data_IF_302351176942
#
_entry.id   IF_302351176942
#
_cell.length_a   1.000
_cell.length_b   1.000
_cell.length_c   1.000
_cell.angle_alpha   90.00
_cell.angle_beta   90.00
_cell.angle_gamma   90.00
#
_symmetry.space_group_name_H-M   'P 1'
#
loop_
_entity.id
_entity.type
_entity.pdbx_description
1 polymer ?
#
# COMPACT_ATOMS: atom_id res chain seq x y z
N UNK A 1 5.84 -20.46 13.04
CA UNK A 1 5.59 -19.60 14.01
C UNK A 1 6.83 -19.30 14.07
N UNK A 2 7.19 -18.33 13.20
CA UNK A 2 8.65 -17.78 12.76
C UNK A 2 8.79 -16.14 13.01
N UNK A 3 9.70 -16.67 14.38
CA UNK A 3 9.89 -15.05 14.91
C UNK A 3 10.70 -14.67 13.72
N UNK A 4 10.19 -13.24 13.09
CA UNK A 4 10.50 -12.35 12.07
C UNK A 4 11.51 -11.31 13.04
N UNK A 5 12.74 -11.94 13.42
CA UNK A 5 13.21 -10.48 14.76
C UNK A 5 13.85 -9.50 13.87
N UNK A 6 13.14 -8.52 14.10
CA UNK A 6 13.46 -7.26 13.48
C UNK A 6 14.63 -6.53 14.81
N UNK A 7 15.82 -7.35 14.31
CA UNK A 7 16.99 -6.90 15.34
C UNK A 7 17.42 -5.78 14.97
N UNK A 8 16.52 -4.19 15.30
CA UNK A 8 16.81 -3.49 15.17
C UNK A 8 17.16 -2.59 16.48
N UNK A 9 17.70 -3.32 17.37
CA UNK A 9 18.68 -2.62 18.56
C UNK A 9 19.68 -1.69 18.72
N UNK A 10 19.92 -1.69 17.21
CA UNK A 10 21.20 0.00 17.13
C UNK A 10 20.90 0.54 16.47
N UNK A 11 19.89 0.93 15.90
CA UNK A 11 18.94 1.88 15.57
C UNK A 11 19.49 3.24 16.25
N UNK A 12 20.26 3.86 15.79
CA UNK A 12 20.69 4.51 16.67
C UNK A 12 19.69 6.32 16.34
N UNK A 13 18.21 5.90 16.74
CA UNK A 13 17.46 7.52 16.02
C UNK A 13 17.79 8.62 16.77
N UNK A 14 18.42 8.30 17.96
CA UNK A 14 18.91 9.39 18.77
C UNK A 14 20.04 9.78 18.41
N UNK A 15 21.26 9.21 18.49
CA UNK A 15 22.37 9.53 18.47
C UNK A 15 22.68 10.30 17.10
N UNK A 16 22.23 9.71 16.18
CA UNK A 16 22.21 10.49 14.81
C UNK A 16 20.75 11.49 13.96
N UNK A 17 20.13 12.16 15.02
CA UNK A 17 18.94 12.64 14.88
C UNK A 17 19.54 13.78 13.94
N UNK A 18 19.61 14.34 14.32
CA UNK A 18 20.96 15.94 13.88
C UNK A 18 21.33 15.74 12.44
N UNK A 19 21.82 14.50 12.02
CA UNK A 19 22.71 14.63 10.99
C UNK A 19 22.10 13.83 9.93
N UNK A 20 20.68 13.55 9.86
CA UNK A 20 19.80 13.46 8.91
C UNK A 20 18.29 13.85 8.40
N UNK A 21 17.76 14.63 7.20
CA UNK A 21 16.68 15.04 7.25
C UNK A 21 15.43 13.96 7.44
N UNK A 22 15.98 12.71 6.61
CA UNK A 22 14.63 11.60 6.26
C UNK A 22 15.07 10.60 6.63
N UNK A 23 14.18 9.51 7.16
CA UNK A 23 14.59 8.33 7.09
C UNK A 23 14.23 7.64 6.25
N UNK A 24 15.04 7.02 5.52
CA UNK A 24 15.25 6.28 4.28
C UNK A 24 14.50 4.42 4.49
N UNK A 25 13.36 4.36 4.08
CA UNK A 25 12.69 3.27 3.74
C UNK A 25 13.05 1.85 3.06
N UNK A 26 13.80 1.07 3.06
CA UNK A 26 13.60 -0.30 1.74
C UNK A 26 13.38 -1.41 2.52
N UNK A 27 11.98 -1.66 2.24
CA UNK A 27 11.39 -3.10 2.12
C UNK A 27 10.54 -3.64 1.30
N UNK A 28 11.36 -4.87 1.38
CA UNK A 28 10.92 -6.06 0.20
C UNK A 28 10.27 -7.49 1.00
N UNK A 29 9.46 -6.87 1.98
CA UNK A 29 8.82 -7.98 2.93
C UNK A 29 7.25 -8.03 1.73
N UNK A 30 6.17 -9.07 2.34
CA UNK A 30 5.10 -9.17 1.52
C UNK A 30 4.11 -7.75 2.67
N UNK A 31 3.45 -7.35 1.54
CA UNK A 31 2.22 -6.38 2.34
C UNK A 31 1.87 -6.45 3.76
N UNK A 32 1.34 -7.96 4.14
CA UNK A 32 1.32 -8.17 5.30
C UNK A 32 1.96 -7.55 6.60
N UNK A 33 2.99 -7.30 6.40
CA UNK A 33 4.05 -7.15 7.41
C UNK A 33 4.47 -5.01 7.41
N UNK A 34 3.56 -4.76 6.46
CA UNK A 34 3.94 -3.42 6.14
C UNK A 34 3.64 -2.16 7.59
N UNK A 35 2.43 -2.40 7.61
CA UNK A 35 1.89 -1.76 9.05
C UNK A 35 2.61 -1.85 9.89
N UNK A 36 3.16 -3.00 10.73
CA UNK A 36 3.59 -3.13 11.61
C UNK A 36 4.99 -2.48 11.52
N UNK A 37 5.76 -2.74 10.22
CA UNK A 37 7.04 -2.11 10.39
C UNK A 37 7.45 -0.70 10.47
N UNK A 38 6.17 0.37 9.48
CA UNK A 38 6.18 1.86 10.12
C UNK A 38 5.74 1.75 11.18
N UNK A 39 4.61 1.40 11.99
CA UNK A 39 3.88 1.20 13.31
C UNK A 39 5.48 1.49 13.95
N UNK A 40 6.47 0.37 13.96
CA UNK A 40 7.78 0.42 15.06
C UNK A 40 8.35 1.15 14.35
N UNK A 41 8.68 1.91 13.22
CA UNK A 41 9.65 3.06 12.96
C UNK A 41 9.51 4.31 13.61
N UNK A 42 7.90 4.45 13.53
CA UNK A 42 7.33 5.47 13.83
C UNK A 42 7.10 5.45 15.18
N UNK A 43 7.05 4.68 16.16
CA UNK A 43 7.08 4.56 17.32
C UNK A 43 8.51 4.71 18.28
N UNK A 44 9.41 4.32 17.53
CA UNK A 44 11.14 4.09 17.56
C UNK A 44 11.65 5.25 17.47
N UNK A 45 11.47 6.28 16.26
CA UNK A 45 11.16 7.83 16.24
C UNK A 45 10.71 8.95 17.44
N UNK A 46 9.60 8.46 17.99
CA UNK A 46 8.83 8.79 18.63
C UNK A 46 9.71 9.12 20.46
N UNK A 47 9.66 7.25 20.69
CA UNK A 47 10.78 7.22 21.49
C UNK A 47 11.81 7.61 21.95
N UNK A 48 12.63 8.03 20.90
CA UNK A 48 13.94 8.46 20.88
C UNK A 48 14.01 10.12 20.82
N UNK A 49 12.23 10.79 20.78
CA UNK A 49 11.94 12.39 19.97
C UNK A 49 12.91 12.90 19.04
N UNK A 50 13.11 11.75 17.89
CA UNK A 50 13.57 11.99 16.99
C UNK A 50 12.34 12.07 15.55
N UNK A 51 11.53 12.32 15.47
CA UNK A 51 10.21 12.61 14.25
C UNK A 51 11.01 13.14 13.02
N UNK A 52 11.11 12.10 11.99
CA UNK A 52 11.61 12.68 10.83
C UNK A 52 10.53 11.43 9.73
N UNK A 53 10.58 12.82 8.31
CA UNK A 53 9.59 12.21 7.30
C UNK A 53 10.40 10.85 7.15
N UNK A 54 9.55 9.68 6.62
CA UNK A 54 9.75 9.08 6.42
C UNK A 54 9.53 8.97 4.74
N UNK A 55 10.36 8.18 4.17
CA UNK A 55 10.64 7.81 2.19
C UNK A 55 11.02 6.79 1.98
N UNK A 56 9.88 5.72 1.51
CA UNK A 56 10.31 4.27 0.55
C UNK A 56 10.62 4.46 -0.42
N UNK A 57 12.02 4.38 -0.59
CA UNK A 57 12.67 4.64 -1.53
C UNK A 57 13.18 3.30 -2.62
N UNK A 58 12.66 2.33 -1.98
CA UNK A 58 12.90 0.73 -2.25
C UNK A 58 11.64 -0.09 -1.69
N UNK A 59 10.13 0.12 -2.35
CA UNK A 59 9.47 -1.27 -1.76
C UNK A 59 8.86 -1.37 -2.78
N UNK A 60 8.94 -3.06 -3.06
CA UNK A 60 8.38 -3.72 -4.06
C UNK A 60 7.96 -5.34 -3.92
N UNK A 61 7.10 -5.94 -4.71
CA UNK A 61 7.40 -7.13 -4.56
C UNK A 61 8.44 -8.16 -4.32
N UNK A 62 8.00 -8.90 -3.05
CA UNK A 62 9.40 -8.95 -2.68
C UNK A 62 10.72 -10.13 -3.32
N UNK A 63 11.81 -10.38 -2.74
CA UNK A 63 12.89 -10.47 -3.09
C UNK A 63 13.10 -11.89 -2.86
N UNK A 64 11.65 -12.80 -3.47
CA UNK A 64 12.16 -14.66 -3.17
C UNK A 64 12.06 -14.70 -4.54
N UNK A 65 13.44 -15.52 -4.41
CA UNK A 65 13.93 -15.94 -5.95
C UNK A 65 12.91 -17.49 -6.14
N UNK A 66 13.14 -18.09 -4.59
CA UNK A 66 12.04 -19.31 -4.59
C UNK A 66 10.53 -19.46 -5.05
N UNK A 67 9.84 -18.64 -4.84
CA UNK A 67 8.62 -18.78 -4.73
C UNK A 67 8.04 -18.42 -6.78
N UNK A 68 6.82 -19.08 -6.97
CA UNK A 68 6.38 -19.02 -8.11
C UNK A 68 6.08 -17.87 -8.55
N UNK A 69 6.40 -17.29 -9.47
CA UNK A 69 5.92 -15.84 -9.95
C UNK A 69 4.60 -15.67 -10.44
N UNK A 70 3.53 -14.97 -9.68
CA UNK A 70 1.98 -15.07 -10.24
C UNK A 70 2.17 -13.27 -10.77
N UNK A 71 1.94 -13.01 -12.04
CA UNK A 71 1.69 -11.81 -12.22
C UNK A 71 0.73 -11.21 -11.81
N UNK A 72 -0.33 -11.88 -11.68
CA UNK A 72 -2.03 -11.01 -11.12
C UNK A 72 -1.50 -10.76 -9.32
N UNK A 73 -1.05 -11.89 -8.57
CA UNK A 73 -0.48 -11.83 -7.36
C UNK A 73 0.12 -10.14 -7.11
N UNK A 74 1.62 -9.89 -7.97
CA UNK A 74 2.25 -8.97 -8.29
C UNK A 74 1.12 -7.44 -8.78
N UNK A 75 0.33 -7.83 -8.88
CA UNK A 75 -0.33 -6.80 -9.75
C UNK A 75 -1.46 -6.07 -8.19
N UNK A 76 -1.55 -7.22 -7.63
CA UNK A 76 -2.68 -6.86 -6.24
C UNK A 76 -1.69 -6.20 -5.10
N UNK A 77 -0.23 -6.88 -5.26
CA UNK A 77 0.26 -6.17 -4.22
C UNK A 77 0.75 -4.95 -4.53
N UNK A 78 1.13 -4.87 -5.49
CA UNK A 78 1.50 -3.32 -6.10
C UNK A 78 0.17 -2.58 -5.16
N UNK A 79 -1.00 -3.01 -5.39
CA UNK A 79 -1.91 -1.74 -4.79
C UNK A 79 -1.83 -1.72 -3.28
N UNK A 80 -2.20 -2.82 -2.45
CA UNK A 80 -1.69 -3.00 -1.63
C UNK A 80 -0.06 -2.31 -0.88
N UNK A 81 1.08 -2.65 -1.21
CA UNK A 81 1.91 -1.90 -0.85
C UNK A 81 2.28 -0.30 -1.09
N UNK A 82 1.48 0.49 -1.94
CA UNK A 82 1.41 1.66 -2.44
C UNK A 82 0.36 2.32 -1.16
N UNK A 83 -0.95 1.28 -1.39
CA UNK A 83 -2.07 1.93 -0.42
C UNK A 83 -1.44 1.91 0.95
N UNK A 84 -0.97 0.60 1.81
CA UNK A 84 -0.31 0.85 3.13
C UNK A 84 1.19 1.87 3.43
N UNK A 85 1.93 2.03 2.35
CA UNK A 85 3.02 3.31 2.08
C UNK A 85 2.65 4.97 2.79
N UNK A 86 1.71 4.88 1.70
CA UNK A 86 0.79 6.06 1.31
C UNK A 86 -0.11 6.18 3.14
N UNK A 87 -1.23 5.25 3.16
CA UNK A 87 -1.95 5.36 4.31
C UNK A 87 -1.22 5.63 5.65
N UNK A 88 0.35 4.99 5.95
CA UNK A 88 1.25 5.34 6.93
C UNK A 88 2.19 6.37 7.05
N UNK A 89 2.08 7.16 6.42
CA UNK A 89 2.34 8.75 6.03
C UNK A 89 3.55 8.88 5.76
N UNK A 90 4.36 7.70 4.44
CA UNK A 90 5.47 7.87 3.31
C UNK A 90 5.35 8.91 2.58
N UNK A 91 6.38 10.11 3.20
CA UNK A 91 6.14 11.26 2.08
C UNK A 91 6.56 11.05 0.64
N UNK A 92 7.22 10.38 0.74
CA UNK A 92 7.81 9.57 -0.48
C UNK A 92 7.56 7.92 -1.16
N UNK A 93 7.26 7.63 -2.08
CA UNK A 93 7.25 5.96 -2.77
C UNK A 93 7.88 5.78 -3.99
N UNK A 94 8.88 4.92 -3.70
CA UNK A 94 9.48 4.72 -5.39
C UNK A 94 9.51 2.92 -5.45
N UNK A 95 8.50 2.80 -5.93
CA UNK A 95 8.39 1.10 -6.27
C UNK A 95 9.45 0.44 -7.06
N UNK A 96 10.32 -0.24 -6.69
CA UNK A 96 11.11 -1.18 -7.11
C UNK A 96 10.88 -2.61 -7.87
N UNK A 97 11.72 -3.03 -8.94
CA UNK A 97 12.01 -2.13 -9.51
C UNK A 97 11.05 -1.33 -10.83
N UNK A 98 10.65 -0.60 -11.77
CA UNK A 98 10.53 -0.34 -13.18
C UNK A 98 10.79 -1.38 -13.71
N UNK A 99 11.78 -1.90 -14.15
CA UNK A 99 12.03 -3.03 -15.47
C UNK A 99 12.42 -4.21 -14.25
N UNK A 100 12.00 -5.39 -15.04
CA UNK A 100 12.05 -6.60 -14.80
C UNK A 100 13.49 -6.91 -14.97
N UNK A 101 14.27 -7.28 -13.69
CA UNK A 101 15.76 -7.63 -13.47
C UNK A 101 15.84 -9.30 -13.15
N UNK A 102 14.90 -10.05 -13.39
CA UNK A 102 14.80 -11.34 -13.23
C UNK A 102 14.15 -11.66 -12.19
N UNK A 103 14.70 -12.80 -11.47
CA UNK A 103 13.72 -13.70 -10.39
C UNK A 103 13.55 -12.76 -9.35
N UNK A 104 14.93 -12.21 -9.03
CA UNK A 104 15.21 -11.46 -7.24
C UNK A 104 14.75 -10.05 -7.45
N UNK A 105 14.21 -9.46 -8.77
CA UNK A 105 13.59 -8.37 -8.63
C UNK A 105 12.71 -7.81 -9.98
N UNK A 106 11.38 -8.36 -9.57
CA UNK A 106 10.32 -8.54 -10.44
C UNK A 106 10.32 -7.03 -10.65
N UNK A 107 9.45 -6.29 -11.57
CA UNK A 107 9.79 -4.82 -12.51
C UNK A 107 7.96 -4.81 -13.09
N UNK A 108 7.59 -3.51 -12.70
CA UNK A 108 6.28 -2.56 -13.45
C UNK A 108 6.26 -3.08 -14.83
N UNK A 109 7.09 -2.94 -15.66
CA UNK A 109 7.54 -3.30 -17.20
C UNK A 109 8.47 -4.78 -17.20
N UNK A 110 7.86 -5.72 -18.52
CA UNK A 110 8.70 -6.84 -18.68
C UNK A 110 10.29 -6.40 -19.06
N UNK A 111 11.20 -7.18 -18.99
CA UNK A 111 12.49 -7.12 -19.71
C UNK A 111 12.76 -6.34 -21.28
N UNK A 112 11.58 -6.15 -21.43
CA UNK A 112 11.35 -5.21 -22.43
C UNK A 112 11.03 -3.96 -23.08
N UNK A 113 10.26 -4.16 -21.79
CA UNK A 113 9.82 -2.75 -21.32
C UNK A 113 8.16 -2.79 -21.88
N UNK A 114 7.59 -4.05 -21.85
CA UNK A 114 6.07 -4.22 -22.03
C UNK A 114 5.38 -3.69 -20.93
N UNK A 115 4.20 -3.02 -21.24
CA UNK A 115 3.38 -2.60 -19.89
C UNK A 115 2.36 -4.32 -19.66
N UNK A 116 2.53 -4.69 -18.28
CA UNK A 116 2.33 -5.83 -17.86
C UNK A 116 1.22 -5.31 -16.70
N UNK A 117 0.09 -6.28 -16.23
CA UNK A 117 -0.71 -6.13 -15.17
C UNK A 117 -0.21 -5.20 -14.05
N UNK A 118 1.02 -5.49 -13.47
CA UNK A 118 1.59 -4.90 -12.54
C UNK A 118 1.87 -3.12 -12.60
N UNK A 119 2.19 -2.75 -13.67
CA UNK A 119 2.13 -1.65 -14.02
C UNK A 119 0.75 -1.15 -14.35
N UNK A 120 0.14 -1.55 -14.69
CA UNK A 120 -1.84 -1.17 -15.08
C UNK A 120 -2.42 -0.43 -13.56
N UNK A 121 -1.72 -1.79 -12.52
CA UNK A 121 -2.06 -1.42 -11.25
C UNK A 121 -1.64 -0.31 -10.51
N UNK A 122 -0.04 0.03 -11.30
CA UNK A 122 0.68 1.05 -10.26
C UNK A 122 -0.28 2.15 -10.96
N UNK A 123 -0.74 2.43 -12.15
CA UNK A 123 -1.18 3.23 -13.09
C UNK A 123 -2.69 3.53 -12.43
N UNK A 124 -3.31 2.41 -12.15
CA UNK A 124 -4.54 2.92 -11.58
C UNK A 124 -4.28 3.50 -10.14
N UNK A 125 -3.27 3.07 -9.11
CA UNK A 125 -3.60 3.59 -7.40
C UNK A 125 -3.04 5.00 -7.54
N UNK A 126 -1.63 5.11 -8.44
CA UNK A 126 -1.55 6.06 -8.43
C UNK A 126 -2.20 7.47 -8.56
N UNK A 127 -3.19 7.18 -9.80
CA UNK A 127 -4.43 8.04 -10.30
C UNK A 127 -5.36 8.33 -9.36
N UNK A 128 -5.75 7.30 -8.47
CA UNK A 128 -6.43 7.17 -7.35
C UNK A 128 -6.13 7.66 -6.21
N UNK A 129 -5.07 7.39 -5.95
CA UNK A 129 -4.66 8.33 -4.66
C UNK A 129 -4.14 9.79 -4.55
N UNK A 130 -4.05 9.95 -6.03
CA UNK A 130 -3.62 11.74 -6.49
C UNK A 130 -4.37 12.68 -5.98
N UNK A 131 -3.49 13.65 -5.07
CA UNK A 131 -3.91 14.50 -4.39
C UNK A 131 -4.26 14.53 -2.96
N UNK A 132 -4.51 12.87 -2.59
CA UNK A 132 -4.74 12.73 -0.99
C UNK A 132 -4.04 13.21 -0.12
N UNK A 133 -4.52 13.84 1.12
CA UNK A 133 -3.69 14.97 1.83
C UNK A 133 -4.28 14.05 3.64
N UNK A 134 -4.72 13.89 3.17
CA UNK A 134 -4.66 12.69 4.83
C UNK A 134 -5.57 10.76 4.46
N UNK A 135 -4.83 10.27 5.54
CA UNK A 135 -5.12 8.78 5.35
C UNK A 135 -5.98 7.99 6.58
N UNK A 136 -6.66 7.15 6.61
CA UNK A 136 -7.01 6.21 7.73
C UNK A 136 -7.71 5.18 7.49
N UNK A 137 -6.58 4.43 8.32
CA UNK A 137 -7.21 3.10 8.44
C UNK A 137 -8.64 2.24 9.18
N UNK A 138 -9.24 2.06 8.51
CA UNK A 138 -10.36 1.65 9.18
C UNK A 138 -11.02 0.39 9.57
N UNK A 139 -11.79 0.25 10.36
CA UNK A 139 -12.41 -1.09 11.68
C UNK A 139 -13.31 -1.33 10.24
N UNK A 140 -13.42 -2.48 9.82
CA UNK A 140 -15.04 -3.01 8.87
C UNK A 140 -15.03 -4.64 9.09
N UNK A 141 -14.24 -4.74 10.23
CA UNK A 141 -13.97 -6.15 10.66
C UNK A 141 -12.82 -7.36 10.65
N UNK A 142 -12.40 -8.41 10.61
CA UNK A 142 -11.95 -9.13 10.99
C UNK A 142 -11.28 -9.49 9.50
N UNK A 143 -10.36 -9.64 9.13
CA UNK A 143 -9.15 -10.12 7.53
C UNK A 143 -10.24 -8.97 7.24
N UNK A 144 -10.55 -7.83 7.05
CA UNK A 144 -10.78 -6.37 5.97
C UNK A 144 -9.28 -5.64 5.82
N UNK A 145 -8.84 -5.36 4.78
CA UNK A 145 -8.12 -4.15 4.92
C UNK A 145 -8.78 -2.86 4.07
N UNK A 146 -8.96 -1.79 4.94
CA UNK A 146 -9.72 -0.74 4.44
C UNK A 146 -9.01 0.67 4.98
N UNK A 147 -9.08 1.47 3.64
CA UNK A 147 -8.25 2.92 4.11
C UNK A 147 -9.21 3.65 3.40
N UNK A 148 -9.16 5.02 4.08
CA UNK A 148 -9.97 6.13 3.66
C UNK A 148 -9.07 7.31 3.48
N UNK A 149 -8.73 7.58 2.13
CA UNK A 149 -8.25 8.96 1.88
C UNK A 149 -8.53 9.87 1.42
N UNK A 150 -8.54 11.19 2.33
CA UNK A 150 -9.49 12.74 2.28
C UNK A 150 -8.63 12.80 1.01
N UNK A 151 -9.47 13.75 -0.20
CA UNK A 151 -8.43 14.31 -1.20
C UNK A 151 -8.60 16.23 -1.05
N UNK A 152 -7.69 16.63 -1.54
CA UNK A 152 -7.45 18.57 -1.02
C UNK A 152 -8.59 18.45 -1.74
N UNK A 153 -8.99 18.14 -3.37
CA UNK A 153 -10.09 18.64 -4.30
C UNK A 153 -11.52 18.48 -3.16
N UNK A 154 -11.84 17.61 -2.17
CA UNK A 154 -12.71 17.57 -1.70
C UNK A 154 -12.95 16.04 -2.40
N UNK A 155 -13.70 15.20 -1.58
CA UNK A 155 -14.31 13.92 -1.56
C UNK A 155 -13.26 12.85 -1.10
N UNK A 156 -13.69 11.46 -0.62
CA UNK A 156 -13.34 10.40 -0.01
C UNK A 156 -12.98 9.16 -1.07
N UNK A 157 -11.67 8.40 -1.05
CA UNK A 157 -11.64 7.19 -1.92
C UNK A 157 -11.07 5.92 -0.93
N UNK A 158 -11.54 5.21 -0.98
CA UNK A 158 -11.56 3.86 -0.15
C UNK A 158 -10.63 3.01 -0.91
N UNK A 159 -10.09 2.50 -0.17
CA UNK A 159 -9.59 1.42 -0.82
C UNK A 159 -9.12 -0.18 0.03
N UNK A 160 -10.13 -0.97 -0.57
CA UNK A 160 -10.58 -2.29 -0.18
C UNK A 160 -10.31 -3.44 -0.48
N UNK A 161 -9.86 -4.18 0.44
CA UNK A 161 -9.75 -5.75 0.27
C UNK A 161 -9.69 -6.63 1.38
N UNK A 162 -9.60 -8.55 1.13
CA UNK A 162 -9.89 -9.14 2.01
C UNK A 162 -9.13 -10.00 1.58
N UNK A 163 -8.21 -11.28 2.55
CA UNK A 163 -8.11 -12.19 2.12
C UNK A 163 -9.12 -13.79 2.09
N UNK A 164 -10.29 -13.28 2.17
CA UNK A 164 -11.46 -14.10 1.81
C UNK A 164 -12.76 -13.45 1.67
N UNK A 165 -13.03 -14.22 0.47
CA UNK A 165 -14.51 -13.11 -0.23
C UNK A 165 -15.18 -12.61 1.17
N UNK A 166 -15.73 -11.47 0.92
CA UNK A 166 -16.44 -11.29 1.59
C UNK A 166 -17.49 -10.00 1.13
N UNK A 167 -18.60 -9.65 1.68
CA UNK A 167 -19.37 -8.02 1.40
C UNK A 167 -19.34 -7.53 2.33
N UNK A 168 -19.40 -5.60 2.31
CA UNK A 168 -18.90 -4.89 3.46
C UNK A 168 -19.64 -3.98 3.31
N UNK A 169 -20.00 -3.41 4.69
CA UNK A 169 -20.94 -2.02 4.05
C UNK A 169 -19.78 -0.38 4.52
N UNK A 170 -19.92 0.55 3.74
CA UNK A 170 -19.23 1.87 4.18
C UNK A 170 -20.64 2.46 4.84
N UNK A 171 -20.15 3.30 5.73
CA UNK A 171 -21.33 4.21 6.58
C UNK A 171 -21.69 6.06 5.73
N UNK A 172 -21.62 5.74 4.28
CA UNK A 172 -22.03 6.83 3.50
C UNK A 172 -23.31 6.82 2.74
N UNK A 173 -23.71 7.97 3.01
CA UNK A 173 -25.21 8.55 2.57
C UNK A 173 -25.75 8.31 1.22
N UNK A 174 -24.64 8.41 0.38
CA UNK A 174 -24.84 8.05 -1.34
C UNK A 174 -25.77 6.33 -1.49
N UNK A 175 -26.87 6.89 -2.64
CA UNK A 175 -27.41 5.36 -2.81
C UNK A 175 -26.44 4.45 -3.68
N UNK A 176 -25.70 5.26 -4.36
CA UNK A 176 -24.05 4.68 -4.87
C UNK A 176 -23.16 4.97 -4.65
N UNK A 177 -22.47 3.90 -4.75
CA UNK A 177 -20.73 4.90 -5.09
C UNK A 177 -19.88 3.95 -6.21
N UNK A 178 -18.76 4.84 -6.50
CA UNK A 178 -17.76 4.32 -7.85
C UNK A 178 -17.10 3.11 -7.67
N UNK A 179 -17.03 1.98 -8.39
CA UNK A 179 -16.05 0.88 -7.59
C UNK A 179 -15.51 0.61 -8.71
N UNK A 180 -13.64 0.76 -8.46
CA UNK A 180 -13.51 0.80 -9.75
C UNK A 180 -12.38 -0.44 -9.48
N UNK A 181 -11.68 -1.12 -10.15
CA UNK A 181 -10.99 -2.42 -10.12
C UNK A 181 -9.48 -1.84 -10.00
N UNK A 182 -8.55 -2.79 -9.94
CA UNK A 182 -6.83 -2.79 -10.13
C UNK A 182 -6.51 -2.48 -11.61
N UNK A 183 -7.64 -2.70 -12.98
CA UNK A 183 -7.38 -3.15 -13.99
C UNK A 183 -7.90 -1.55 -14.44
N UNK A 184 -8.66 -0.52 -13.89
CA UNK A 184 -8.95 0.52 -14.06
C UNK A 184 -11.04 0.39 -14.28
N UNK A 185 -11.37 -1.08 -14.24
CA UNK A 185 -12.60 -1.15 -14.76
C UNK A 185 -13.50 -0.83 -13.75
N UNK A 186 -14.89 0.35 -14.09
CA UNK A 186 -15.74 0.47 -13.27
C UNK A 186 -16.91 0.32 -12.89
N UNK A 187 -17.41 -0.14 -12.07
CA UNK A 187 -18.87 0.08 -12.20
C UNK A 187 -19.64 0.84 -10.56
N UNK A 188 -20.72 0.73 -10.50
CA UNK A 188 -21.65 1.30 -9.61
C UNK A 188 -22.43 0.32 -9.02
N UNK A 189 -21.98 0.19 -7.51
CA UNK A 189 -22.70 -0.08 -6.40
C UNK A 189 -23.46 0.52 -5.34
N UNK A 190 -24.26 -0.40 -5.11
CA UNK A 190 -24.86 0.28 -3.05
C UNK A 190 -23.70 0.41 -2.26
N UNK A 191 -23.52 1.17 -1.44
CA UNK A 191 -22.31 1.33 -0.25
C UNK A 191 -22.52 0.13 0.69
N UNK A 192 -23.82 -0.58 0.88
CA UNK A 192 -24.11 -1.03 1.78
C UNK A 192 -23.63 -2.80 1.80
N UNK A 193 -23.36 -2.83 0.21
CA UNK A 193 -22.87 -4.19 -0.63
C UNK A 193 -22.03 -4.40 -1.42
N UNK A 194 -20.34 -3.78 -0.82
CA UNK A 194 -19.33 -4.10 -1.41
C UNK A 194 -18.66 -5.68 -1.04
N UNK A 195 -18.85 -6.15 -2.86
CA UNK A 195 -17.53 -7.50 -2.68
C UNK A 195 -16.26 -7.30 -2.50
N UNK A 196 -15.60 -7.75 -1.74
CA UNK A 196 -14.47 -7.27 -1.42
C UNK A 196 -14.00 -8.99 -1.34
N UNK A 197 -12.87 -9.26 -1.88
CA UNK A 197 -11.82 -10.02 -1.80
C UNK A 197 -10.52 -10.00 -2.22
N UNK A 198 -9.48 -10.77 -2.68
CA UNK A 198 -7.83 -10.73 -2.80
C UNK A 198 -7.77 -9.99 -3.89
N UNK A 199 -8.12 -9.39 -4.43
CA UNK A 199 -8.11 -8.41 -5.52
C UNK A 199 -8.48 -7.13 -5.08
N UNK A 200 -7.77 -6.25 -4.60
CA UNK A 200 -8.23 -5.17 -3.90
C UNK A 200 -9.23 -3.87 -4.70
N UNK A 201 -9.87 -3.18 -4.34
CA UNK A 201 -10.56 -2.28 -5.17
C UNK A 201 -10.64 -0.46 -4.63
N UNK A 202 -11.28 0.11 -5.47
CA UNK A 202 -11.36 2.00 -4.86
C UNK A 202 -12.45 2.02 -5.12
N UNK A 203 -13.26 2.41 -4.02
CA UNK A 203 -14.17 3.14 -3.91
C UNK A 203 -14.34 4.95 -3.79
N UNK A 204 -15.14 5.74 -4.71
CA UNK A 204 -15.24 6.86 -4.96
C UNK A 204 -16.71 6.98 -4.62
N UNK A 205 -17.10 7.88 -3.55
CA UNK A 205 -18.27 8.86 -3.53
C UNK A 205 -17.78 10.27 -4.23
N UNK A 206 -19.28 10.26 -5.36
CA UNK A 206 -19.32 11.28 -5.86
C UNK A 206 -20.09 12.36 -4.91
#
# INVERSE_FOLDING_TARGET
MVQKTIQLSDARFKEYCDYYDVFQLHDYQGWETMEEVYDWIQEQMRANACIKPIQAWEIGYGLDANLPYDVNEHARNVVKILTISAAQGAETIIYFPLSDRGSYARGLLSKDGTVGAPATAYQVTVSKLANAVSAERLDLGNGVWAYKFGRRSGGDVYVLWSTTPKTIALPLSASQVTVTDRTGHTKYLPPSELPVGTDPIFVGSR
#
